data_IF_776661016148
#
_entry.id   IF_776661016148
#
_cell.length_a   1.000
_cell.length_b   1.000
_cell.length_c   1.000
_cell.angle_alpha   90.00
_cell.angle_beta   90.00
_cell.angle_gamma   90.00
#
_symmetry.space_group_name_H-M   'P 1'
#
loop_
_entity.id
_entity.type
_entity.pdbx_description
1 polymer ?
#
# COMPACT_ATOMS: atom_id res chain seq x y z
N UNK A 1 5.53 -2.50 -18.19
CA UNK A 1 4.11 -1.91 -18.66
C UNK A 1 3.63 -1.07 -17.06
N UNK A 2 3.57 0.35 -16.78
CA UNK A 2 2.73 0.77 -15.99
C UNK A 2 1.09 1.05 -15.94
N UNK A 3 0.49 0.71 -15.04
CA UNK A 3 -0.52 1.48 -15.25
C UNK A 3 -1.38 2.30 -13.74
N UNK A 4 -1.98 3.13 -13.94
CA UNK A 4 -1.99 4.56 -13.32
C UNK A 4 -3.41 3.28 -12.34
N UNK A 5 -3.48 3.86 -10.60
CA UNK A 5 -4.11 3.23 -10.09
C UNK A 5 -4.57 4.69 -9.82
N UNK A 6 -4.07 5.54 -9.97
CA UNK A 6 -4.34 7.01 -9.47
C UNK A 6 -6.05 7.25 -8.73
N UNK A 7 -6.11 7.05 -7.50
CA UNK A 7 -7.54 7.82 -6.88
C UNK A 7 -7.10 9.23 -6.59
N UNK A 8 -7.95 10.19 -6.17
CA UNK A 8 -8.12 10.89 -5.00
C UNK A 8 -7.73 10.58 -3.52
N UNK A 9 -7.19 11.19 -2.93
CA UNK A 9 -6.89 10.85 -1.38
C UNK A 9 -8.10 9.91 -1.15
N UNK A 10 -7.62 8.62 -0.42
CA UNK A 10 -7.96 7.49 0.13
C UNK A 10 -7.32 6.99 1.16
N UNK A 11 -8.11 6.52 2.60
CA UNK A 11 -7.41 6.20 3.94
C UNK A 11 -6.75 4.91 3.94
N UNK A 12 -5.31 5.13 4.33
CA UNK A 12 -4.87 4.01 4.63
C UNK A 12 -4.74 3.52 6.01
N UNK A 13 -4.80 2.14 6.42
CA UNK A 13 -4.95 1.93 7.69
C UNK A 13 -3.92 0.79 7.77
N UNK A 14 -3.28 1.52 9.38
CA UNK A 14 -1.53 0.47 8.67
C UNK A 14 -1.37 -0.21 10.26
N UNK A 15 -1.65 -1.28 10.51
CA UNK A 15 -1.68 -2.19 11.36
C UNK A 15 0.14 -3.00 12.09
N UNK A 16 0.45 -2.74 13.08
CA UNK A 16 1.36 -3.46 13.64
C UNK A 16 1.02 -3.80 15.10
N UNK A 17 1.82 -4.67 15.58
CA UNK A 17 2.32 -5.52 16.81
C UNK A 17 0.99 -4.88 17.98
N UNK A 18 1.56 -3.34 18.12
CA UNK A 18 0.83 -2.88 19.43
C UNK A 18 0.19 -1.66 18.90
N UNK A 19 -0.34 -1.34 17.55
CA UNK A 19 -1.44 -0.50 17.14
C UNK A 19 -1.74 -0.21 15.82
N UNK A 20 -1.81 0.62 15.51
CA UNK A 20 -2.89 0.84 14.44
C UNK A 20 -2.89 2.09 13.88
N UNK A 21 -2.83 3.32 12.71
CA UNK A 21 -2.58 4.67 12.64
C UNK A 21 -3.24 4.22 11.18
N UNK A 22 -4.09 6.03 10.52
CA UNK A 22 -4.50 5.82 9.71
C UNK A 22 -3.92 6.97 8.69
N UNK A 23 -3.12 7.40 8.16
CA UNK A 23 -3.02 8.40 7.20
C UNK A 23 -3.63 8.05 5.73
N UNK A 24 -4.08 9.74 5.36
CA UNK A 24 -4.81 9.28 4.05
C UNK A 24 -3.37 8.96 3.11
N UNK A 25 -3.32 8.80 1.44
CA UNK A 25 -2.48 8.17 0.45
C UNK A 25 -3.26 8.81 -0.77
N UNK A 26 -2.32 8.54 -1.77
CA UNK A 26 -3.27 8.17 -2.99
C UNK A 26 -1.79 6.99 -3.49
N UNK A 27 -2.83 6.03 -3.78
CA UNK A 27 -2.57 4.88 -4.63
C UNK A 27 -1.89 4.99 -6.19
N UNK A 28 -0.48 5.28 -6.64
CA UNK A 28 -0.39 5.90 -7.34
C UNK A 28 -0.02 4.96 -8.95
N UNK A 29 0.24 3.80 -8.53
CA UNK A 29 0.46 3.00 -9.58
C UNK A 29 0.87 1.50 -9.31
N UNK A 30 0.34 0.24 -10.36
CA UNK A 30 1.09 -0.71 -10.77
C UNK A 30 1.95 -0.91 -11.55
N UNK A 31 3.28 -1.38 -11.42
CA UNK A 31 3.80 -1.60 -12.74
C UNK A 31 5.03 -3.37 -12.38
N UNK A 32 5.71 -3.66 -13.38
CA UNK A 32 6.57 -4.76 -13.24
C UNK A 32 7.65 -4.15 -13.27
N UNK A 33 8.63 -4.60 -12.20
CA UNK A 33 10.11 -4.36 -12.44
C UNK A 33 10.68 -4.89 -12.06
N UNK A 34 11.50 -5.80 -12.47
CA UNK A 34 12.46 -7.07 -12.53
C UNK A 34 11.93 -8.01 -11.70
N UNK A 35 10.57 -8.43 -12.41
CA UNK A 35 9.99 -9.58 -12.30
C UNK A 35 9.15 -9.45 -10.69
N UNK A 36 8.76 -8.18 -10.36
CA UNK A 36 8.34 -7.90 -9.02
C UNK A 36 6.93 -6.80 -9.78
N UNK A 37 5.80 -6.94 -8.80
CA UNK A 37 4.37 -6.26 -9.23
C UNK A 37 4.57 -5.54 -7.97
N UNK A 38 5.30 -4.06 -8.35
CA UNK A 38 5.17 -3.05 -7.09
C UNK A 38 4.10 -2.06 -7.17
N UNK A 39 3.20 -2.01 -5.96
CA UNK A 39 2.01 -0.76 -6.20
C UNK A 39 3.26 -0.20 -5.67
N UNK A 40 2.20 1.03 -5.79
CA UNK A 40 3.27 2.63 -5.61
C UNK A 40 2.10 3.40 -4.87
N UNK A 41 2.47 3.84 -3.75
CA UNK A 41 1.17 4.66 -2.88
C UNK A 41 2.02 6.23 -2.07
N UNK A 42 1.89 7.32 -2.55
CA UNK A 42 2.14 8.41 -1.93
C UNK A 42 1.45 8.71 -0.60
N UNK A 43 1.68 8.39 0.64
CA UNK A 43 0.82 9.05 1.92
C UNK A 43 1.15 11.15 1.80
N UNK A 44 -0.10 11.13 2.25
CA UNK A 44 -0.35 12.93 1.89
C UNK A 44 -1.50 12.93 3.15
N UNK A 45 -0.96 13.39 4.35
CA UNK A 45 -1.55 13.57 5.58
C UNK A 45 -2.58 14.68 5.15
N UNK A 46 -3.78 14.99 5.84
CA UNK A 46 -4.67 15.69 5.50
C UNK A 46 -5.06 16.95 6.59
N UNK A 47 -4.44 16.56 8.17
CA UNK A 47 -4.87 16.97 9.43
C UNK A 47 -3.40 17.05 10.15
N UNK A 48 -3.38 17.78 11.53
CA UNK A 48 -2.39 17.30 12.30
C UNK A 48 -1.94 15.94 12.80
N UNK A 49 -3.46 15.61 12.61
CA UNK A 49 -3.51 14.08 13.70
C UNK A 49 -3.27 12.96 12.41
N UNK A 50 -3.07 13.01 11.37
CA UNK A 50 -2.56 12.44 10.55
C UNK A 50 -1.00 12.34 10.50
N UNK A 51 0.04 13.87 10.78
CA UNK A 51 0.75 14.10 10.52
C UNK A 51 2.23 13.47 11.47
N UNK A 52 0.94 13.32 12.82
CA UNK A 52 1.34 12.69 14.11
C UNK A 52 1.49 11.05 13.83
N UNK A 53 0.67 10.61 13.46
CA UNK A 53 0.33 9.49 12.99
C UNK A 53 1.49 8.65 12.36
N UNK A 54 1.50 9.29 11.08
CA UNK A 54 2.88 9.12 10.26
C UNK A 54 3.58 9.04 10.65
N UNK A 55 4.26 10.35 11.35
CA UNK A 55 5.26 9.88 12.37
C UNK A 55 5.47 8.83 13.60
N UNK A 56 4.62 8.39 13.99
CA UNK A 56 4.27 7.07 15.05
C UNK A 56 4.22 5.99 13.81
N UNK A 57 4.10 5.86 12.68
CA UNK A 57 4.38 4.83 11.70
C UNK A 57 5.34 4.78 10.99
N UNK A 58 6.11 5.98 11.03
CA UNK A 58 7.87 5.40 10.50
C UNK A 58 8.28 5.14 11.97
N UNK A 59 7.95 5.32 13.31
CA UNK A 59 8.94 4.83 14.25
C UNK A 59 8.65 3.13 14.23
N UNK A 60 7.80 2.83 13.86
CA UNK A 60 7.22 1.45 13.78
C UNK A 60 7.37 0.55 12.58
N UNK A 61 8.00 0.88 11.23
CA UNK A 61 7.89 0.60 10.08
C UNK A 61 8.17 -0.78 10.41
N UNK A 62 9.11 -1.08 10.56
CA UNK A 62 9.65 -2.55 10.68
C UNK A 62 8.35 -3.39 11.62
N UNK A 63 7.73 -3.30 11.93
CA UNK A 63 7.11 -3.86 12.89
C UNK A 63 5.50 -3.79 12.16
N UNK A 64 4.97 -3.34 11.39
CA UNK A 64 3.84 -3.27 10.65
C UNK A 64 3.73 -4.62 9.92
N UNK A 65 2.39 -5.02 10.01
CA UNK A 65 2.29 -6.37 9.48
C UNK A 65 0.90 -6.20 8.67
N UNK A 66 0.37 -5.95 8.70
CA UNK A 66 -0.51 -5.57 7.40
C UNK A 66 -1.17 -3.55 7.13
N UNK A 67 -1.74 -3.83 5.86
CA UNK A 67 -2.08 -2.49 5.50
C UNK A 67 -3.23 -3.03 4.62
N UNK A 68 -4.39 -1.90 5.08
CA UNK A 68 -5.47 -1.52 4.54
C UNK A 68 -5.78 -0.40 3.51
N UNK A 69 -6.44 -0.75 2.74
CA UNK A 69 -7.21 0.77 1.94
C UNK A 69 -8.52 0.21 1.63
N UNK A 70 -9.43 0.06 2.55
CA UNK A 70 -11.06 0.80 1.97
C UNK A 70 -11.54 1.12 0.52
N UNK A 71 -10.85 0.88 -0.59
CA UNK A 71 -11.49 1.36 -2.27
C UNK A 71 -11.71 0.62 -3.19
N UNK A 72 -12.94 0.20 -3.19
CA UNK A 72 -13.30 -0.36 -4.17
C UNK A 72 -12.60 -0.69 -6.09
N UNK A 73 -12.46 1.02 -6.19
CA UNK A 73 -11.96 0.95 -7.45
C UNK A 73 -10.18 0.56 -7.39
N UNK A 74 -9.74 0.60 -6.63
CA UNK A 74 -8.14 0.78 -6.29
C UNK A 74 -8.28 -1.46 -6.06
N UNK A 75 -9.31 -2.17 -5.62
CA UNK A 75 -9.13 -3.12 -5.24
C UNK A 75 -9.51 -3.58 -6.82
N UNK A 76 -10.56 -3.53 -7.86
CA UNK A 76 -10.96 -3.74 -8.77
C UNK A 76 -9.64 -3.59 -9.99
N UNK A 77 -9.15 -2.32 -9.48
CA UNK A 77 -8.08 -2.36 -10.65
C UNK A 77 -6.82 -2.98 -10.04
N UNK A 78 -6.40 -3.24 -8.99
CA UNK A 78 -5.56 -4.00 -8.96
C UNK A 78 -5.44 -5.29 -9.04
N UNK A 79 -6.39 -5.99 -8.76
CA UNK A 79 -7.00 -7.49 -9.30
C UNK A 79 -7.08 -7.76 -10.74
N UNK A 80 -7.39 -6.36 -11.40
CA UNK A 80 -7.35 -6.51 -13.30
C UNK A 80 -5.86 -6.61 -13.61
N UNK A 81 -5.35 -5.94 -12.65
CA UNK A 81 -3.61 -5.80 -13.07
C UNK A 81 -2.91 -7.02 -12.91
N UNK A 82 -3.17 -8.02 -11.46
CA UNK A 82 -2.55 -8.96 -11.19
C UNK A 82 -3.09 -9.97 -12.40
N UNK A 83 -4.19 -10.38 -12.85
CA UNK A 83 -5.41 -11.19 -13.78
C UNK A 83 -4.11 -10.91 -15.06
N UNK A 84 -3.89 -9.93 -15.32
CA UNK A 84 -3.45 -10.30 -16.72
C UNK A 84 -2.08 -9.86 -16.90
N UNK A 85 -1.38 -10.42 -15.87
CA UNK A 85 0.12 -10.63 -15.89
C UNK A 85 0.39 -11.13 -14.55
N UNK A 86 -0.40 -12.40 -14.66
CA UNK A 86 0.09 -13.32 -13.23
C UNK A 86 1.62 -13.62 -13.79
N UNK A 87 1.50 -14.35 -14.80
CA UNK A 87 2.68 -15.53 -15.51
C UNK A 87 3.93 -14.59 -15.66
N UNK A 88 4.04 -13.15 -15.23
CA UNK A 88 5.07 -11.74 -15.20
C UNK A 88 5.76 -11.50 -14.02
N UNK A 89 5.26 -12.05 -13.07
CA UNK A 89 5.65 -11.78 -11.51
C UNK A 89 6.14 -12.97 -10.88
N UNK A 90 6.91 -12.90 -9.97
CA UNK A 90 6.64 -14.15 -8.76
C UNK A 90 6.80 -13.42 -7.47
N UNK A 91 6.56 -12.23 -6.87
CA UNK A 91 6.86 -11.34 -5.78
C UNK A 91 5.51 -10.14 -6.01
N UNK A 92 4.84 -9.98 -5.07
CA UNK A 92 4.41 -8.40 -4.84
C UNK A 92 4.97 -7.51 -3.66
N UNK A 93 5.32 -6.19 -4.02
CA UNK A 93 5.40 -5.23 -3.25
C UNK A 93 4.76 -4.02 -3.00
N UNK A 94 4.93 -3.68 -1.98
CA UNK A 94 4.08 -2.40 -1.63
C UNK A 94 5.15 -1.19 -1.43
N UNK A 95 5.19 -0.29 -2.50
CA UNK A 95 6.24 1.16 -1.90
C UNK A 95 5.43 1.85 -1.67
N UNK A 96 5.82 2.28 -0.48
CA UNK A 96 5.18 3.44 0.44
C UNK A 96 6.03 4.98 0.37
N UNK A 97 5.78 5.76 -0.23
CA UNK A 97 6.42 6.80 -0.34
C UNK A 97 5.80 8.11 1.01
N UNK A 98 6.89 8.08 1.96
CA UNK A 98 6.05 9.28 3.24
C UNK A 98 6.61 10.43 3.14
N UNK A 99 7.67 10.99 2.18
CA UNK A 99 7.98 12.45 1.45
C UNK A 99 8.75 12.31 0.35
N UNK A 100 9.25 13.18 -0.23
CA UNK A 100 10.37 13.34 -1.46
C UNK A 100 11.19 12.78 -1.47
N UNK A 101 11.82 12.01 0.31
CA UNK A 101 13.30 11.82 0.28
C UNK A 101 13.26 10.51 1.18
N UNK A 102 11.83 10.12 1.84
CA UNK A 102 11.52 8.67 2.73
C UNK A 102 10.48 7.89 2.13
N UNK A 103 10.88 6.60 1.97
CA UNK A 103 10.22 5.63 1.11
C UNK A 103 10.88 4.31 1.57
N UNK A 104 9.63 3.57 1.73
CA UNK A 104 9.88 2.08 2.40
C UNK A 104 9.12 0.90 1.54
N UNK A 105 9.90 0.26 1.09
CA UNK A 105 8.99 -0.84 0.07
C UNK A 105 9.10 -2.60 1.20
N UNK A 106 7.71 -3.03 1.07
CA UNK A 106 7.15 -4.21 1.85
C UNK A 106 7.21 -5.23 0.87
N UNK A 107 7.87 -6.15 1.28
CA UNK A 107 7.22 -7.13 0.27
C UNK A 107 5.95 -7.89 0.85
N UNK A 108 4.52 -8.06 0.18
CA UNK A 108 3.57 -8.68 0.59
C UNK A 108 2.56 -9.59 0.07
N UNK A 109 1.71 -10.05 0.77
CA UNK A 109 0.68 -10.65 0.01
C UNK A 109 -0.70 -10.11 -0.15
N UNK A 110 -1.38 -9.98 -1.10
CA UNK A 110 -2.89 -9.24 -1.51
C UNK A 110 -3.91 -10.10 -0.80
N UNK A 111 -4.98 -9.61 -0.06
CA UNK A 111 -6.09 -10.24 0.74
C UNK A 111 -6.82 -9.35 0.39
N UNK A 112 -8.15 -9.85 0.20
CA UNK A 112 -9.47 -9.30 0.35
C UNK A 112 -10.06 -9.02 2.01
N UNK A 113 -10.39 -7.84 2.01
CA UNK A 113 -10.57 -7.45 3.39
C UNK A 113 -11.92 -7.47 3.81
N UNK A 114 -12.53 -6.95 3.11
CA UNK A 114 -14.41 -7.12 2.89
C UNK A 114 -14.42 -6.99 1.40
N UNK A 115 -16.07 -6.82 1.15
CA UNK A 115 -16.55 -6.66 -0.41
C UNK A 115 -15.95 -5.48 -1.56
N UNK A 116 -14.90 -4.44 -0.30
CA UNK A 116 -14.47 -3.23 -1.32
C UNK A 116 -13.13 -3.19 -0.72
N UNK A 117 -12.53 -3.12 -0.27
CA UNK A 117 -11.11 -3.32 0.76
C UNK A 117 -10.22 -4.15 0.45
N UNK A 118 -9.09 -3.66 0.24
CA UNK A 118 -7.44 -5.01 -0.11
C UNK A 118 -6.55 -4.26 0.68
N UNK A 119 -6.64 -5.72 1.14
CA UNK A 119 -5.22 -6.15 2.22
C UNK A 119 -3.75 -6.03 1.54
N UNK A 120 -2.60 -5.72 1.93
CA UNK A 120 -0.95 -5.88 1.55
C UNK A 120 -0.83 -6.83 3.30
N UNK A 121 -0.93 -7.71 3.45
CA UNK A 121 -0.22 -8.46 4.20
C UNK A 121 1.47 -8.68 4.60
N UNK A 122 1.92 -8.48 5.32
CA UNK A 122 3.43 -7.96 5.36
C UNK A 122 3.91 -9.19 5.63
N UNK A 123 4.98 -9.56 4.38
CA UNK A 123 5.96 -11.09 4.43
C UNK A 123 6.87 -10.68 5.70
N UNK A 124 6.78 -10.94 6.53
CA UNK A 124 8.04 -11.55 7.56
C UNK A 124 8.82 -12.57 7.30
N UNK A 125 10.12 -11.41 6.89
CA UNK A 125 11.23 -12.82 6.67
C UNK A 125 11.94 -13.41 8.43
#
# INVERSE_FOLDING_TARGET
MKSSLRKSGTDFEFQYKFGCENVNGILTSAELIDGNLVVSTELKPTSSNQRDDMSMLLRHIESVTDIVVHEAQIKKNLLNYCRNNKDKFFKKQLKIKFSSSVAHTFNVEFRSVDSEGVGFSIENK
#
